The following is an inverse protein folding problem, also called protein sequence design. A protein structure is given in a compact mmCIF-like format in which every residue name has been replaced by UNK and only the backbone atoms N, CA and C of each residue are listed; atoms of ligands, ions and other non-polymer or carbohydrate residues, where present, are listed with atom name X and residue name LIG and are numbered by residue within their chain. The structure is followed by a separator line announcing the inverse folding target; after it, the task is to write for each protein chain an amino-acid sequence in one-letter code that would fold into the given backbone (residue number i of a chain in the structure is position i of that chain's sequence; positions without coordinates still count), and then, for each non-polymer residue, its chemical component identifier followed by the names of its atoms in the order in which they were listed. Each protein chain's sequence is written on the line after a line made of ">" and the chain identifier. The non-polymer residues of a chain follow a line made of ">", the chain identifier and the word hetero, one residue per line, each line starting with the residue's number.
data_IF_803755928052
#
_entry.id   IF_803755928052
#
_cell.length_a   1.000
_cell.length_b   1.000
_cell.length_c   1.000
_cell.angle_alpha   90.00
_cell.angle_beta   90.00
_cell.angle_gamma   90.00
#
_symmetry.space_group_name_H-M   'P 1'
#
loop_
_entity.id
_entity.type
_entity.pdbx_description
1 polymer ?
#
# COMPACT_ATOMS: atom_id res chain seq x y z
N UNK A 1 7.50 -11.18 31.11
CA UNK A 1 6.33 -10.40 30.72
C UNK A 1 7.28 -9.12 30.82
N UNK A 2 7.60 -8.01 29.29
CA UNK A 2 7.96 -7.06 29.25
C UNK A 2 6.84 -5.96 29.05
N UNK A 3 6.87 -4.91 29.78
CA UNK A 3 5.92 -3.80 29.70
C UNK A 3 6.47 -2.92 28.37
N UNK A 4 5.62 -2.19 27.59
CA UNK A 4 6.01 -1.65 26.58
C UNK A 4 5.65 -0.23 27.30
N UNK A 5 6.47 0.97 27.07
CA UNK A 5 6.62 2.45 27.33
C UNK A 5 5.82 3.15 26.26
N UNK A 6 4.13 3.21 26.80
CA UNK A 6 2.99 3.77 26.30
C UNK A 6 3.72 5.33 25.24
N UNK A 7 4.11 6.32 26.27
CA UNK A 7 4.90 7.64 26.36
C UNK A 7 6.20 8.20 24.99
N UNK A 8 6.65 6.72 24.54
CA UNK A 8 7.49 6.55 23.43
C UNK A 8 6.39 5.62 22.43
N UNK A 9 6.09 5.37 22.32
CA UNK A 9 5.03 4.88 21.34
C UNK A 9 4.28 5.91 20.44
N UNK A 10 3.33 6.56 21.80
CA UNK A 10 2.70 8.01 20.98
C UNK A 10 3.84 8.97 20.44
N UNK A 11 5.10 9.34 20.96
CA UNK A 11 5.98 10.10 20.32
C UNK A 11 6.56 9.46 18.74
N UNK A 12 6.77 8.05 18.75
CA UNK A 12 6.85 7.03 17.92
C UNK A 12 5.99 7.32 16.42
N UNK A 13 4.81 7.21 17.00
CA UNK A 13 3.63 7.09 16.22
C UNK A 13 3.29 8.29 15.41
N UNK A 14 3.62 9.45 16.37
CA UNK A 14 3.48 10.67 15.71
C UNK A 14 4.63 11.34 14.27
N UNK A 15 5.80 10.39 14.51
CA UNK A 15 6.58 10.37 13.50
C UNK A 15 5.96 9.57 12.51
N UNK A 16 5.61 8.96 12.57
CA UNK A 16 5.16 7.52 11.76
C UNK A 16 4.20 7.98 11.00
N UNK A 17 3.16 8.70 11.71
CA UNK A 17 1.86 9.46 11.18
C UNK A 17 2.34 10.57 10.50
N UNK A 18 3.08 11.17 10.73
CA UNK A 18 3.68 12.72 9.97
C UNK A 18 4.50 11.82 8.50
N UNK A 19 4.72 11.14 8.63
CA UNK A 19 5.65 11.05 7.57
C UNK A 19 4.89 10.00 6.23
N UNK A 20 4.08 9.42 7.04
CA UNK A 20 2.34 8.17 5.69
C UNK A 20 1.73 9.71 5.53
N UNK A 21 1.52 10.42 6.31
CA UNK A 21 0.64 11.58 5.75
C UNK A 21 1.32 12.41 4.26
N UNK A 22 2.77 12.79 4.51
CA UNK A 22 3.33 13.29 3.49
C UNK A 22 4.03 12.33 2.79
N UNK A 23 4.54 11.07 2.48
CA UNK A 23 3.96 9.54 1.45
C UNK A 23 2.88 10.17 0.79
N UNK A 24 1.93 10.24 1.41
CA UNK A 24 0.19 10.15 0.59
C UNK A 24 -0.12 11.60 0.01
N UNK A 25 0.46 12.59 0.82
CA UNK A 25 0.19 14.12 0.22
C UNK A 25 1.07 13.93 -1.19
N UNK A 26 2.13 13.56 -1.35
CA UNK A 26 2.50 13.20 -3.08
C UNK A 26 2.68 12.08 -3.59
N UNK A 27 1.20 11.39 -3.97
CA UNK A 27 0.46 10.69 -4.34
C UNK A 27 1.26 9.19 -3.76
N UNK A 28 2.11 8.87 -2.98
CA UNK A 28 3.03 8.07 -2.78
C UNK A 28 1.94 6.81 -2.42
N UNK A 29 2.35 5.36 -3.11
CA UNK A 29 1.80 3.97 -2.66
C UNK A 29 2.48 3.35 -1.57
N UNK A 30 1.63 3.08 -0.26
CA UNK A 30 1.97 2.46 0.35
C UNK A 30 1.37 1.33 0.76
N UNK A 31 2.32 0.06 1.41
CA UNK A 31 2.20 -0.89 0.91
C UNK A 31 2.30 -1.86 2.55
N UNK A 32 0.79 -2.37 2.91
CA UNK A 32 0.38 -2.30 4.06
C UNK A 32 1.21 -4.47 4.00
N UNK A 33 1.99 -4.38 5.38
CA UNK A 33 2.38 -6.49 5.38
C UNK A 33 2.15 -6.98 6.78
N UNK A 34 1.76 -8.14 6.67
CA UNK A 34 1.45 -8.55 8.05
C UNK A 34 0.98 -10.28 7.85
N UNK A 35 1.52 -11.11 8.41
CA UNK A 35 1.23 -12.33 7.51
C UNK A 35 0.38 -13.11 8.91
N UNK A 36 0.41 -12.36 9.62
CA UNK A 36 -0.33 -13.03 10.76
C UNK A 36 -1.86 -13.09 11.08
N UNK A 37 -1.94 -14.29 11.13
CA UNK A 37 -3.40 -14.65 11.59
C UNK A 37 -4.24 -13.64 11.75
N UNK A 38 -4.07 -12.87 12.81
CA UNK A 38 -4.30 -11.58 13.93
C UNK A 38 -4.93 -10.58 13.21
N UNK A 39 -3.92 -10.26 11.87
CA UNK A 39 -3.68 -8.89 11.52
C UNK A 39 -4.09 -8.96 9.79
N UNK A 40 -4.54 -10.21 9.29
CA UNK A 40 -4.87 -10.25 8.27
C UNK A 40 -5.96 -9.65 7.29
N UNK A 41 -6.83 -10.46 8.31
CA UNK A 41 -8.62 -9.34 7.82
C UNK A 41 -8.24 -7.37 8.54
N UNK A 42 -7.66 -7.22 9.25
CA UNK A 42 -7.34 -5.71 9.64
C UNK A 42 -6.43 -4.92 8.52
N UNK A 43 -5.94 -5.80 8.47
CA UNK A 43 -4.79 -5.36 7.28
C UNK A 43 -5.18 -5.01 6.10
N UNK A 44 -6.02 -5.82 5.83
CA UNK A 44 -6.94 -5.83 4.31
C UNK A 44 -7.67 -4.78 4.02
N UNK A 45 -8.81 -4.53 5.17
CA UNK A 45 -9.98 -3.85 5.70
C UNK A 45 -9.32 -2.55 5.39
N UNK A 46 -8.13 -1.71 6.40
CA UNK A 46 -7.89 -0.47 6.33
C UNK A 46 -6.83 -0.48 5.16
N UNK A 47 -6.23 -1.23 3.96
CA UNK A 47 -5.41 -0.61 3.14
C UNK A 47 -6.90 -0.63 1.96
N UNK A 48 -7.58 -1.45 1.82
CA UNK A 48 -9.23 -1.22 1.31
C UNK A 48 -9.64 0.07 1.33
N UNK A 49 -9.78 0.57 2.78
CA UNK A 49 -10.44 1.89 3.29
C UNK A 49 -9.71 2.91 2.54
N UNK A 50 -8.71 2.56 2.37
CA UNK A 50 -7.69 4.50 2.02
C UNK A 50 -6.99 4.04 0.41
N UNK A 51 -7.30 3.18 -0.32
CA UNK A 51 -7.06 2.91 -1.71
C UNK A 51 -6.00 2.47 -1.74
N UNK A 52 -5.64 1.65 -0.68
CA UNK A 52 -4.16 1.22 -0.54
C UNK A 52 -3.75 0.14 -0.74
N UNK A 53 -2.32 -0.58 -0.86
CA UNK A 53 -1.75 -2.05 -1.46
C UNK A 53 -1.56 -2.97 0.13
N UNK A 54 -1.79 -4.55 -0.02
CA UNK A 54 -1.47 -5.20 1.15
C UNK A 54 -1.36 -6.57 0.50
N UNK A 55 -0.33 -7.12 1.72
CA UNK A 55 -0.33 -8.58 1.66
C UNK A 55 -0.33 -9.04 3.28
N UNK A 56 -1.30 -10.01 2.68
CA UNK A 56 -2.16 -10.37 4.41
C UNK A 56 -1.69 -12.21 4.50
N UNK A 57 -0.97 -13.06 3.48
CA UNK A 57 -1.34 -14.14 3.68
C UNK A 57 0.01 -14.27 3.42
N UNK A 58 1.05 -14.32 3.09
CA UNK A 58 2.30 -14.77 2.77
C UNK A 58 2.85 -14.11 1.68
N UNK A 59 4.52 -13.43 2.13
CA UNK A 59 5.17 -12.39 1.26
C UNK A 59 6.33 -13.85 0.58
N UNK A 60 5.98 -13.67 -0.70
CA UNK A 60 6.77 -14.57 -1.41
C UNK A 60 8.45 -13.93 -1.73
N UNK A 61 9.40 -14.54 -1.36
CA UNK A 61 10.70 -14.18 -1.94
C UNK A 61 11.20 -13.86 -2.91
N UNK A 62 11.50 -11.85 -3.53
CA UNK A 62 11.90 -11.41 -4.63
C UNK A 62 10.21 -10.35 -4.77
N UNK A 63 9.46 -10.45 -3.82
CA UNK A 63 8.20 -9.44 -3.89
C UNK A 63 8.56 -8.27 -4.55
N UNK A 64 9.41 -7.20 -3.92
CA UNK A 64 9.99 -6.46 -4.31
C UNK A 64 11.29 -5.92 -5.09
N UNK A 65 11.98 -6.61 -5.05
CA UNK A 65 13.79 -7.09 -5.61
C UNK A 65 13.59 -7.38 -6.64
N UNK A 66 12.11 -8.80 -7.30
CA UNK A 66 12.00 -9.41 -8.71
C UNK A 66 10.77 -9.03 -9.10
N UNK A 67 10.35 -7.73 -9.02
CA UNK A 67 8.97 -7.49 -9.77
C UNK A 67 8.59 -7.60 -10.75
N UNK A 68 9.56 -8.02 -11.22
CA UNK A 68 9.34 -7.97 -13.32
C UNK A 68 8.66 -9.19 -13.03
N UNK A 69 9.28 -9.89 -12.55
CA UNK A 69 8.26 -11.79 -11.96
C UNK A 69 6.76 -11.84 -11.70
N UNK A 70 6.80 -10.96 -10.43
CA UNK A 70 6.24 -10.93 -9.92
C UNK A 70 4.89 -10.16 -10.77
N UNK A 71 5.01 -9.47 -11.39
CA UNK A 71 4.40 -8.89 -12.82
C UNK A 71 3.36 -9.98 -13.43
N UNK A 72 4.34 -10.82 -14.17
CA UNK A 72 4.05 -11.86 -14.95
C UNK A 72 3.41 -13.19 -14.47
N UNK A 73 3.43 -12.96 -13.04
CA UNK A 73 2.32 -13.98 -11.53
C UNK A 73 0.79 -12.88 -11.40
N UNK A 74 0.79 -11.59 -11.82
CA UNK A 74 -0.17 -10.98 -11.83
C UNK A 74 -1.21 -10.90 -12.54
N UNK A 75 0.15 -11.01 -14.20
CA UNK A 75 -0.60 -11.13 -15.05
C UNK A 75 -1.34 -12.35 -15.44
N UNK A 76 -1.00 -13.89 -14.74
CA UNK A 76 -1.47 -14.88 -14.85
C UNK A 76 -2.66 -15.06 -14.17
N UNK A 77 -2.78 -14.22 -12.93
CA UNK A 77 -3.99 -14.21 -12.28
C UNK A 77 -5.13 -13.49 -13.05
N UNK A 78 -5.10 -12.15 -13.35
CA UNK A 78 -5.97 -11.68 -14.24
C UNK A 78 -6.32 -12.16 -15.36
N UNK A 79 -5.38 -12.59 -15.97
CA UNK A 79 -6.12 -13.85 -17.17
C UNK A 79 -7.04 -14.87 -16.40
N UNK A 80 -6.85 -15.66 -15.49
CA UNK A 80 -7.59 -16.62 -14.87
C UNK A 80 -8.85 -16.26 -14.38
N UNK A 81 -8.72 -14.57 -13.60
CA UNK A 81 -9.92 -14.09 -13.53
C UNK A 81 -10.93 -13.59 -14.51
N UNK A 82 -10.53 -13.24 -15.72
CA UNK A 82 -11.17 -12.84 -16.94
C UNK A 82 -12.02 -13.87 -17.22
N UNK A 83 -10.81 -15.42 -17.48
CA UNK A 83 -11.59 -16.35 -18.17
C UNK A 83 -13.17 -17.22 -17.30
N UNK A 84 -12.89 -17.19 -15.84
CA UNK A 84 -13.47 -17.55 -15.24
C UNK A 84 -14.96 -16.28 -15.05
N UNK A 85 -14.54 -15.30 -15.22
CA UNK A 85 -16.04 -13.99 -15.01
C UNK A 85 -16.84 -14.37 -16.31
N UNK A 86 -16.31 -14.35 -17.58
CA UNK A 86 -16.33 -14.21 -19.06
C UNK A 86 -16.89 -15.48 -19.42
N UNK A 87 -16.80 -16.83 -18.67
CA UNK A 87 -17.35 -18.22 -18.77
C UNK A 87 -16.30 -18.42 -20.14
N UNK A 88 -15.19 -18.14 -20.59
CA UNK A 88 -14.23 -18.44 -21.88
C UNK A 88 -14.19 -19.81 -20.91
N UNK A 89 -14.51 -21.31 -20.84
CA UNK A 89 -14.14 -22.45 -20.20
C UNK A 89 -14.72 -23.24 -21.40
N UNK A 90 -15.19 -22.71 -22.53
CA UNK A 90 -15.01 -23.60 -23.54
C UNK A 90 -13.64 -24.43 -24.18
N UNK A 91 -13.52 -25.90 -24.55
CA UNK A 91 -12.52 -27.04 -24.68
C UNK A 91 -11.48 -27.51 -23.22
N UNK A 92 -11.84 -26.44 -22.12
CA UNK A 92 -11.19 -27.19 -20.72
C UNK A 92 -11.95 -28.83 -20.79
N UNK A 93 -11.85 -29.69 -19.75
CA UNK A 93 -12.29 -30.70 -19.29
C UNK A 93 -12.42 -30.06 -17.67
N UNK A 94 -13.57 -30.83 -17.21
CA UNK A 94 -13.66 -30.89 -15.67
C UNK A 94 -12.32 -30.51 -14.72
N UNK A 95 -11.59 -31.82 -15.06
CA UNK A 95 -9.94 -31.72 -14.06
C UNK A 95 -9.51 -30.74 -14.73
N UNK A 96 -9.34 -29.86 -15.46
CA UNK A 96 -8.29 -28.90 -15.71
C UNK A 96 -9.25 -27.40 -15.21
N UNK A 97 -10.16 -27.28 -15.36
CA UNK A 97 -11.31 -25.99 -14.98
C UNK A 97 -10.96 -26.11 -13.50
N UNK A 98 -11.02 -27.32 -12.58
CA UNK A 98 -10.88 -27.71 -11.24
C UNK A 98 -9.25 -26.79 -10.66
N UNK A 99 -8.75 -27.63 -11.80
CA UNK A 99 -6.64 -27.39 -11.29
C UNK A 99 -6.85 -25.52 -11.44
N UNK A 100 -7.28 -25.07 -12.40
CA UNK A 100 -6.86 -23.58 -12.94
C UNK A 100 -7.64 -22.80 -11.67
N UNK A 101 -8.88 -23.21 -11.36
CA UNK A 101 -9.17 -22.56 -10.53
C UNK A 101 -8.80 -22.42 -9.04
N UNK A 102 -8.10 -23.72 -8.78
CA UNK A 102 -7.09 -23.68 -7.33
C UNK A 102 -5.85 -22.81 -7.45
N UNK A 103 -5.46 -22.99 -8.83
CA UNK A 103 -4.17 -22.16 -9.33
C UNK A 103 -4.70 -20.68 -9.31
N UNK A 104 -5.77 -20.50 -9.58
CA UNK A 104 -6.39 -18.79 -9.03
C UNK A 104 -6.82 -18.71 -8.02
N UNK A 105 -6.89 -19.42 -7.10
CA UNK A 105 -7.25 -19.32 -5.46
C UNK A 105 -5.91 -19.08 -4.83
N UNK A 106 -4.84 -19.75 -5.04
CA UNK A 106 -3.75 -19.52 -4.21
C UNK A 106 -3.00 -18.33 -5.15
N UNK A 107 -2.98 -17.88 -5.98
CA UNK A 107 -2.60 -16.47 -6.51
C UNK A 107 -3.16 -15.73 -5.90
N UNK A 108 -4.06 -15.57 -5.91
CA UNK A 108 -5.56 -14.93 -5.73
C UNK A 108 -5.02 -14.52 -3.81
N UNK A 109 -4.86 -15.58 -3.07
CA UNK A 109 -4.31 -15.42 -1.74
C UNK A 109 -3.22 -14.52 -1.44
N UNK A 110 -1.98 -14.66 -2.41
CA UNK A 110 -0.91 -13.73 -2.21
C UNK A 110 -0.82 -12.71 -2.87
N UNK A 111 -1.28 -12.07 -4.43
CA UNK A 111 -1.24 -11.15 -5.22
C UNK A 111 -2.20 -10.39 -5.18
N UNK A 112 -3.39 -10.62 -4.50
CA UNK A 112 -4.62 -9.97 -4.48
C UNK A 112 -4.73 -8.30 -4.50
N UNK A 113 -3.98 -8.47 -2.79
CA UNK A 113 -3.61 -6.77 -2.52
C UNK A 113 -2.87 -6.11 -3.18
N UNK A 114 -2.27 -6.71 -4.39
CA UNK A 114 -0.27 -5.50 -4.83
C UNK A 114 -1.32 -5.61 -6.77
N UNK A 115 -1.98 -6.51 -6.98
CA UNK A 115 -2.48 -6.68 -8.03
C UNK A 115 -2.46 -5.32 -9.19
N UNK A 116 -3.22 -4.58 -8.41
CA UNK A 116 -3.57 -2.97 -8.64
C UNK A 116 -2.20 -1.76 -8.44
N UNK A 117 -1.10 -2.33 -7.69
CA UNK A 117 -0.14 -1.52 -7.77
C UNK A 117 0.66 -1.05 -8.55
N UNK A 118 0.71 -1.73 -9.64
CA UNK A 118 1.98 -1.37 -11.16
C UNK A 118 3.15 -1.29 -10.64
N UNK A 119 4.33 -0.60 -9.40
CA UNK A 119 4.87 -0.67 -9.57
C UNK A 119 5.59 -1.41 -8.34
N UNK A 120 6.52 -0.47 -7.73
CA UNK A 120 7.15 -0.54 -6.47
C UNK A 120 6.49 0.18 -5.47
N UNK A 121 6.41 0.26 -4.14
CA UNK A 121 5.86 0.84 -3.21
C UNK A 121 6.53 1.86 -2.66
N UNK A 122 6.34 3.36 -1.81
CA UNK A 122 7.08 4.19 -2.08
C UNK A 122 7.26 4.23 -0.64
N UNK A 123 6.94 3.38 0.41
CA UNK A 123 6.80 2.97 1.84
C UNK A 123 6.23 1.49 2.27
N UNK A 124 6.49 0.97 3.17
CA UNK A 124 5.82 0.06 3.76
C UNK A 124 5.64 0.28 5.56
N UNK A 125 4.73 -0.39 5.60
CA UNK A 125 3.98 -0.10 7.04
C UNK A 125 3.70 -2.08 7.29
N UNK A 126 4.47 -2.17 8.09
CA UNK A 126 4.73 -3.80 8.92
C UNK A 126 4.75 -3.99 10.42
N UNK A 127 3.78 -5.30 10.31
CA UNK A 127 3.40 -5.72 11.76
C UNK A 127 3.98 -6.59 11.63
N UNK A 128 4.21 -6.96 13.27
CA UNK A 128 5.25 -8.17 13.31
C UNK A 128 6.69 -8.46 12.48
N UNK A 129 7.82 -7.42 12.94
CA UNK A 129 8.72 -7.08 12.20
C UNK A 129 9.41 -8.46 11.84
N UNK A 130 9.94 -9.27 12.58
CA UNK A 130 10.61 -10.38 13.19
C UNK A 130 9.93 -11.67 12.10
N UNK A 131 9.09 -11.50 11.95
CA UNK A 131 8.11 -12.17 11.04
C UNK A 131 8.20 -11.83 9.71
N UNK A 132 8.27 -10.91 8.97
CA UNK A 132 8.37 -10.00 8.11
C UNK A 132 9.42 -9.82 8.08
N UNK A 133 11.04 -10.02 8.35
CA UNK A 133 12.35 -10.17 7.88
C UNK A 133 12.54 -9.76 6.63
N UNK A 134 11.96 -11.07 5.65
CA UNK A 134 12.08 -11.14 4.31
C UNK A 134 11.95 -9.67 3.40
N UNK A 135 10.31 -8.77 3.73
CA UNK A 135 10.05 -8.09 3.04
C UNK A 135 10.47 -6.61 3.59
N UNK A 136 10.99 -6.63 5.03
CA UNK A 136 12.09 -5.56 5.45
C UNK A 136 13.33 -5.46 4.57
N UNK A 137 14.13 -6.71 4.66
CA UNK A 137 15.33 -6.91 3.61
C UNK A 137 15.10 -6.55 2.26
N UNK A 138 14.26 -6.57 1.97
CA UNK A 138 13.92 -6.23 0.39
C UNK A 138 13.58 -4.95 0.05
N UNK A 139 13.05 -4.57 0.94
CA UNK A 139 12.72 -2.72 1.28
C UNK A 139 14.04 -1.93 1.39
N UNK A 140 14.79 -2.53 2.37
CA UNK A 140 16.52 -1.92 2.53
C UNK A 140 17.50 -1.49 1.32
N UNK A 141 16.69 -2.89 0.63
CA UNK A 141 18.06 -2.89 -0.56
C UNK A 141 17.56 -2.00 -1.56
N UNK A 142 16.29 -1.72 -1.57
CA UNK A 142 15.38 -0.83 -2.66
C UNK A 142 15.87 0.69 -1.60
N UNK A 143 16.01 0.70 -1.34
CA UNK A 143 16.10 2.28 -0.15
C UNK A 143 14.16 2.46 0.68
N UNK A 144 13.24 1.57 0.24
CA UNK A 144 12.71 1.54 0.43
C UNK A 144 11.58 1.93 2.02
N UNK A 145 11.60 3.25 2.40
CA UNK A 145 11.62 3.47 4.17
C UNK A 145 10.50 2.42 4.48
N UNK A 146 10.57 1.93 5.97
CA UNK A 146 10.03 0.55 6.21
C UNK A 146 9.60 1.50 7.91
N UNK A 147 8.43 1.85 8.39
CA UNK A 147 7.14 1.72 9.41
C UNK A 147 6.94 0.42 9.86
N UNK A 148 7.33 -0.02 10.96
CA UNK A 148 7.56 -0.98 11.39
C UNK A 148 7.22 -1.39 13.04
N UNK A 149 5.76 -2.18 13.25
CA UNK A 149 5.15 -1.70 14.96
C UNK A 149 6.28 -3.15 15.88
N UNK A 150 6.91 -2.30 16.55
CA UNK A 150 8.03 -3.31 16.90
C UNK A 150 7.44 -3.97 18.47
N UNK A 151 7.33 -5.13 18.89
CA UNK A 151 7.15 -5.56 20.22
C UNK A 151 8.52 -5.87 20.81
N UNK A 152 8.74 -6.55 21.73
CA UNK A 152 9.94 -6.68 22.77
C UNK A 152 10.79 -7.83 22.17
N UNK A 153 10.41 -8.36 21.21
CA UNK A 153 11.04 -9.61 20.36
C UNK A 153 11.90 -9.19 18.84
N UNK A 154 11.06 -8.08 18.81
CA UNK A 154 11.63 -7.22 17.60
C UNK A 154 12.95 -6.06 18.02
N UNK A 155 13.95 -6.61 16.62
CA UNK A 155 15.23 -4.95 16.91
C UNK A 155 14.44 -4.06 16.04
N UNK A 156 14.35 -2.65 16.76
CA UNK A 156 14.38 -1.31 16.36
C UNK A 156 15.09 -0.94 14.92
N UNK A 157 16.25 -1.36 15.16
CA UNK A 157 17.56 -0.90 14.16
C UNK A 157 16.97 -1.42 12.81
N UNK A 158 16.02 -2.68 12.70
CA UNK A 158 15.63 -3.30 11.37
C UNK A 158 14.72 -2.73 10.48
N UNK A 159 14.24 -1.37 11.56
CA UNK A 159 12.77 -0.19 10.11
C UNK A 159 13.85 0.91 10.63
N UNK A 160 13.31 1.92 9.51
CA UNK A 160 13.20 3.10 9.58
C UNK A 160 12.63 4.15 10.76
N UNK A 161 11.58 3.53 10.63
CA UNK A 161 10.22 4.35 11.56
C UNK A 161 10.07 3.36 12.87
N UNK A 162 10.76 2.95 13.74
CA UNK A 162 10.47 1.99 14.61
C UNK A 162 9.60 2.49 15.68
N UNK A 163 8.10 2.05 15.75
CA UNK A 163 7.04 2.36 16.60
C UNK A 163 6.95 0.91 18.11
N UNK A 164 7.29 1.35 19.13
CA UNK A 164 6.93 0.17 19.69
C UNK A 164 5.40 -0.04 20.15
N UNK A 165 4.85 -1.42 20.29
CA UNK A 165 3.82 -2.06 20.26
C UNK A 165 3.92 -3.29 20.61
N UNK A 166 2.56 -3.56 20.90
CA UNK A 166 2.18 -4.98 20.89
C UNK A 166 1.32 -5.29 19.22
N UNK A 167 2.25 -6.53 18.84
CA UNK A 167 1.91 -6.75 17.48
C UNK A 167 0.76 -7.92 17.56
N UNK A 168 0.38 -8.57 19.24
CA UNK A 168 -0.32 -9.88 18.58
C UNK A 168 -2.11 -9.27 19.15
N UNK A 169 -2.27 -8.52 19.69
CA UNK A 169 -3.92 -8.04 20.16
C UNK A 169 -4.64 -7.53 19.28
N UNK A 170 -5.39 -8.07 18.76
CA UNK A 170 -6.17 -7.97 17.78
C UNK A 170 -6.78 -6.14 17.60
N UNK A 171 -6.88 -5.54 19.06
CA UNK A 171 -7.19 -4.00 19.01
C UNK A 171 -5.80 -3.56 18.89
N UNK A 172 -4.84 -3.65 19.65
CA UNK A 172 -3.63 -3.22 19.26
C UNK A 172 -3.56 -2.61 17.81
N UNK A 173 -3.39 -3.99 16.78
CA UNK A 173 -3.23 -3.94 15.58
C UNK A 173 -4.56 -3.22 15.04
N UNK A 174 -5.15 -3.64 15.24
CA UNK A 174 -6.42 -2.37 14.85
C UNK A 174 -6.36 -1.08 15.05
N UNK A 175 -5.64 -0.21 15.81
CA UNK A 175 -5.70 0.71 16.14
C UNK A 175 -4.18 1.44 15.31
N UNK A 176 -3.03 0.57 15.41
CA UNK A 176 -2.16 1.07 14.37
C UNK A 176 -2.52 1.20 12.70
N UNK A 177 -3.36 -0.06 12.73
CA UNK A 177 -3.98 -0.09 10.86
C UNK A 177 -4.93 1.31 10.87
N UNK A 178 -5.78 1.58 11.68
CA UNK A 178 -6.77 2.68 11.91
C UNK A 178 -6.21 4.23 11.89
N UNK A 179 -5.20 4.43 12.46
CA UNK A 179 -3.92 5.85 12.54
C UNK A 179 -3.92 5.94 10.94
N UNK A 180 -2.61 4.58 10.67
CA UNK A 180 -2.22 4.62 9.26
C UNK A 180 -3.11 4.78 8.44
N UNK A 181 -4.28 4.49 7.98
CA UNK A 181 -4.88 4.71 6.89
C UNK A 181 -5.61 5.98 7.37
N UNK A 182 -5.94 6.58 8.10
CA UNK A 182 -6.18 8.01 8.79
C UNK A 182 -5.37 9.07 8.08
N UNK A 183 -4.05 8.60 8.60
CA UNK A 183 -3.06 9.31 8.15
C UNK A 183 -2.58 9.60 6.56
N UNK A 184 -3.03 8.02 5.95
CA UNK A 184 -3.24 8.21 4.08
C UNK A 184 -4.44 9.15 3.82
N UNK A 185 -5.57 9.08 4.24
CA UNK A 185 -6.43 9.92 3.96
C UNK A 185 -6.46 11.31 4.19
N UNK A 186 -5.99 11.62 5.31
CA UNK A 186 -5.54 13.27 5.49
C UNK A 186 -4.45 13.44 4.71
N UNK A 187 -3.23 12.82 3.77
CA UNK A 187 -2.53 13.59 3.20
C UNK A 187 -3.17 13.47 1.98
N UNK A 188 -3.77 12.20 1.62
CA UNK A 188 -4.92 12.33 -0.03
C UNK A 188 -5.83 13.73 0.18
N UNK A 189 -6.43 13.72 1.23
CA UNK A 189 -6.97 15.29 1.05
C UNK A 189 -6.46 16.61 0.92
N UNK A 190 -5.45 16.86 1.79
CA UNK A 190 -4.28 17.65 1.34
C UNK A 190 -3.88 18.05 0.27
N UNK A 191 -3.51 16.81 -0.52
CA UNK A 191 -3.37 16.99 -2.02
C UNK A 191 -4.16 17.48 -2.66
N UNK A 192 -5.61 17.02 -2.56
CA UNK A 192 -7.01 17.25 -3.14
C UNK A 192 -6.93 18.52 -3.39
N UNK A 193 -6.79 19.48 -2.01
CA UNK A 193 -6.86 21.00 -1.78
C UNK A 193 -5.60 21.70 -2.16
N UNK A 194 -4.79 21.10 -2.74
CA UNK A 194 -3.27 21.92 -3.02
C UNK A 194 -3.58 21.87 -4.50
N UNK A 195 -4.38 20.84 -5.31
CA UNK A 195 -4.50 20.62 -6.45
C UNK A 195 -5.54 21.56 -6.68
N UNK A 196 -6.93 21.51 -6.23
CA UNK A 196 -7.57 22.40 -6.10
C UNK A 196 -7.71 23.87 -6.40
N UNK A 197 -6.73 24.70 -5.32
CA UNK A 197 -6.18 26.03 -5.54
C UNK A 197 -5.20 26.11 -6.52
N UNK A 198 -4.52 25.40 -6.99
CA UNK A 198 -3.53 25.55 -8.43
C UNK A 198 -4.23 25.31 -9.67
N UNK A 199 -6.04 25.01 -9.96
CA UNK A 199 -6.50 25.15 -10.96
C UNK A 199 -7.46 26.36 -10.88
N UNK A 200 -8.24 27.16 -9.53
CA UNK A 200 -8.86 27.99 -9.45
C UNK A 200 -7.34 29.03 -9.84
N UNK A 201 -6.26 29.30 -9.35
CA UNK A 201 -5.46 29.98 -9.77
C UNK A 201 -5.16 29.96 -10.98
N UNK A 202 -4.61 28.94 -11.49
CA UNK A 202 -4.63 28.57 -13.28
C UNK A 202 -5.63 29.50 -13.98
N UNK A 203 -6.85 29.22 -13.93
CA UNK A 203 -7.95 30.22 -14.22
C UNK A 203 -8.07 31.20 -14.25
N UNK A 204 -8.63 31.53 -12.76
CA UNK A 204 -8.19 33.36 -12.51
C UNK A 204 -6.90 33.94 -13.70
N UNK A 205 -5.86 33.34 -13.65
CA UNK A 205 -4.74 34.05 -14.57
C UNK A 205 -4.74 33.66 -16.33
N UNK A 206 -5.75 32.58 -16.23
CA UNK A 206 -6.28 32.52 -17.55
C UNK A 206 -7.49 33.89 -17.98
N UNK A 207 -8.03 33.85 -17.10
CA UNK A 207 -8.89 35.41 -17.41
C UNK A 207 -8.10 36.73 -17.50
N UNK A 208 -7.32 37.09 -16.60
CA UNK A 208 -6.99 38.26 -16.88
C UNK A 208 -5.84 38.58 -18.05
N UNK A 209 -5.68 37.63 -18.96
CA UNK A 209 -4.72 38.02 -20.08
C UNK A 209 -5.99 38.84 -21.18
N UNK A 210 -5.58 39.86 -21.57
CA UNK A 210 -6.59 40.59 -22.18
C UNK A 210 -6.54 39.97 -23.73
N UNK A 211 -7.17 39.93 -24.24
CA UNK A 211 -7.87 39.65 -25.83
C UNK A 211 -6.47 40.59 -26.75
N UNK A 212 -5.52 40.40 -27.03
CA UNK A 212 -4.97 40.99 -27.71
C UNK A 212 -5.85 41.56 -29.45
N UNK A 213 -6.57 42.57 -29.35
CA UNK A 213 -6.61 42.88 -30.42
C UNK A 213 -6.39 43.04 -31.92
N UNK A 214 -6.54 42.13 -32.48
CA UNK A 214 -6.52 42.05 -33.98
C UNK A 214 -6.68 43.08 -34.95
N UNK A 215 -5.46 43.84 -35.30
CA UNK A 215 -5.50 45.03 -36.12
C UNK A 215 -5.99 44.91 -37.51
N UNK A 216 -7.03 45.74 -37.88
CA UNK A 216 -7.69 45.48 -39.65
C UNK A 216 -6.35 45.67 -40.49
N UNK A 217 -6.17 44.25 -41.02
CA UNK A 217 -5.67 44.81 -42.52
C UNK A 217 -6.24 45.66 -43.68
N UNK A 218 -5.41 46.66 -43.68
CA UNK A 218 -6.01 47.75 -44.73
C UNK A 218 -5.66 47.19 -45.93
N UNK A 219 -6.64 47.58 -47.61
CA UNK A 219 -6.51 47.30 -48.70
C UNK A 219 -5.40 47.58 -49.61
#
# INVERSE_FOLDING_TARGET
>A
IYIIDLQKTVKKLDEAYNFVREVAANGGKVLFVATKKQAQDIVKENAERCGQYYINHRWLGGTLTNWKTVCKSINRLVKLNDMFANNTTEGYTKKELLNLKKEQEKLAMSLNGIMNMGGQPDMLFVIDTPREALAIKEAKKLGIPVIGITDTNANPNDVDYPVPGNDDAIRAISLYCELVSAAILDGMQAEIAAHGVKVEEAEEQAEEKPAKKRAPKKA
#
